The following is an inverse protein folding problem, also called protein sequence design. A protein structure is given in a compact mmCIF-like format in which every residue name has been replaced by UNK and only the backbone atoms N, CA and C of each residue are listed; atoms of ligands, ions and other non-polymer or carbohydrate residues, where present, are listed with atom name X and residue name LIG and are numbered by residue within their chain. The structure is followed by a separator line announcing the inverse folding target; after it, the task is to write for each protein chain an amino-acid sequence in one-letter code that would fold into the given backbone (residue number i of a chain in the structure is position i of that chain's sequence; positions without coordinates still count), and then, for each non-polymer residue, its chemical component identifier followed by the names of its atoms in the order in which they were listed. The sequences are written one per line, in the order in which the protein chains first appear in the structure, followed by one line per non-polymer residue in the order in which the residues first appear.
data_IF_353389533528
#
_entry.id   IF_353389533528
#
_cell.length_a   1.000
_cell.length_b   1.000
_cell.length_c   1.000
_cell.angle_alpha   90.00
_cell.angle_beta   90.00
_cell.angle_gamma   90.00
#
_symmetry.space_group_name_H-M   'P 1'
#
loop_
_entity.id
_entity.type
_entity.pdbx_description
1 polymer ?
#
# COMPACT_ATOMS: atom_id res chain seq x y z
N UNK A 1 -9.74 73.83 -20.73
CA UNK A 1 -9.27 72.87 -19.49
C UNK A 1 -10.07 71.79 -20.36
N UNK A 2 -9.09 70.81 -21.01
CA UNK A 2 -9.73 69.33 -21.39
C UNK A 2 -9.59 67.93 -20.47
N UNK A 3 -10.41 67.67 -19.87
CA UNK A 3 -9.83 66.63 -19.11
C UNK A 3 -9.89 64.96 -19.74
N UNK A 4 -8.30 64.84 -19.45
CA UNK A 4 -8.17 63.28 -20.26
C UNK A 4 -9.11 62.85 -19.73
N UNK A 5 -9.98 61.20 -19.67
CA UNK A 5 -10.21 60.58 -18.93
C UNK A 5 -9.26 59.02 -19.60
N UNK A 6 -8.12 58.59 -18.46
CA UNK A 6 -7.45 57.63 -18.74
C UNK A 6 -8.70 56.41 -18.58
N UNK A 7 -8.60 55.39 -19.55
CA UNK A 7 -9.24 54.13 -19.47
C UNK A 7 -9.10 53.26 -18.38
N UNK A 8 -9.34 52.19 -17.68
CA UNK A 8 -8.86 51.84 -16.99
C UNK A 8 -9.10 50.25 -17.29
N UNK A 9 -7.83 49.53 -17.82
CA UNK A 9 -7.31 48.15 -18.49
C UNK A 9 -8.01 47.34 -17.37
N UNK A 10 -8.79 46.36 -17.53
CA UNK A 10 -9.24 45.15 -16.91
C UNK A 10 -8.00 44.44 -17.38
N UNK A 11 -7.33 44.13 -16.72
CA UNK A 11 -6.05 43.16 -16.81
C UNK A 11 -6.90 41.53 -16.44
N UNK A 12 -7.43 40.75 -17.13
CA UNK A 12 -8.27 39.55 -16.63
C UNK A 12 -6.82 38.60 -16.61
N UNK A 13 -6.57 38.03 -15.18
CA UNK A 13 -5.67 37.25 -15.26
C UNK A 13 -6.22 35.73 -15.40
N UNK A 14 -6.20 35.21 -16.77
CA UNK A 14 -7.01 33.87 -16.15
C UNK A 14 -5.65 32.88 -15.81
N UNK A 15 -6.08 32.22 -14.94
CA UNK A 15 -5.00 31.57 -13.61
C UNK A 15 -5.54 30.14 -14.49
N UNK A 16 -4.72 29.50 -15.49
CA UNK A 16 -4.56 28.79 -15.79
C UNK A 16 -3.82 27.49 -15.07
N UNK A 17 -5.29 26.25 -14.40
CA UNK A 17 -5.32 25.38 -13.19
C UNK A 17 -4.62 24.21 -14.27
N UNK A 18 -3.29 24.22 -14.31
CA UNK A 18 -2.37 22.44 -14.57
C UNK A 18 -2.85 21.60 -13.84
N UNK A 19 -3.82 21.13 -13.66
CA UNK A 19 -4.29 19.80 -13.22
C UNK A 19 -3.05 18.79 -13.42
N UNK A 20 -1.80 18.45 -12.85
CA UNK A 20 -1.03 17.84 -13.56
C UNK A 20 -1.58 15.77 -13.25
N UNK A 21 -1.70 15.40 -14.40
CA UNK A 21 -2.19 13.99 -14.59
C UNK A 21 -0.93 13.63 -13.91
N UNK A 22 -0.80 13.21 -12.96
CA UNK A 22 0.05 11.20 -12.06
C UNK A 22 -0.50 10.49 -13.50
N UNK A 23 1.06 10.01 -14.61
CA UNK A 23 0.41 8.97 -14.78
C UNK A 23 0.75 7.56 -13.55
N UNK A 24 -0.34 6.60 -13.58
CA UNK A 24 -0.29 5.51 -12.72
C UNK A 24 1.04 5.18 -12.68
N UNK A 25 1.80 4.82 -11.69
CA UNK A 25 2.67 3.86 -11.87
C UNK A 25 2.41 2.39 -11.74
N UNK A 26 2.95 2.01 -12.57
CA UNK A 26 2.70 0.24 -12.96
C UNK A 26 3.66 -0.43 -11.72
N UNK A 27 2.82 -1.19 -10.79
CA UNK A 27 3.44 -2.14 -9.76
C UNK A 27 4.06 -3.31 -10.07
N UNK A 28 5.13 -3.86 -10.25
CA UNK A 28 5.75 -4.74 -10.70
C UNK A 28 5.21 -6.20 -9.53
N UNK A 29 4.49 -6.66 -9.44
CA UNK A 29 3.60 -7.82 -8.51
C UNK A 29 2.95 -8.93 -9.83
N UNK A 30 3.51 -9.99 -9.66
CA UNK A 30 2.60 -10.79 -10.09
C UNK A 30 1.77 -11.96 -9.45
N UNK A 31 0.48 -12.70 -9.27
CA UNK A 31 -0.78 -11.97 -10.39
C UNK A 31 -0.65 -10.39 -9.78
N UNK A 32 -0.89 -9.59 -11.01
CA UNK A 32 -0.97 -8.28 -10.76
C UNK A 32 -2.89 -7.95 -9.81
N UNK A 33 -2.82 -7.55 -9.22
CA UNK A 33 -3.83 -6.81 -8.09
C UNK A 33 -4.56 -6.83 -8.79
N UNK A 34 -6.24 -7.29 -8.19
CA UNK A 34 -7.59 -6.38 -8.90
C UNK A 34 -7.77 -4.72 -8.98
N UNK A 35 -7.13 -4.22 -7.72
CA UNK A 35 -7.28 -3.03 -7.62
C UNK A 35 -5.75 -2.47 -6.63
N UNK A 36 -5.31 -1.18 -7.83
CA UNK A 36 -3.54 -0.63 -7.04
C UNK A 36 -4.09 0.68 -7.30
N UNK A 37 -4.20 2.15 -6.29
CA UNK A 37 -3.69 3.34 -6.34
C UNK A 37 -2.29 4.11 -5.69
N UNK A 38 -1.50 3.72 -7.03
CA UNK A 38 -0.09 4.43 -6.65
C UNK A 38 0.11 5.83 -6.54
N UNK A 39 1.16 6.20 -5.98
CA UNK A 39 1.80 7.36 -6.17
C UNK A 39 3.10 7.50 -7.23
N UNK A 40 3.97 8.40 -7.13
CA UNK A 40 4.94 8.57 -7.87
C UNK A 40 5.69 8.81 -6.69
N UNK A 41 5.65 8.83 -5.23
CA UNK A 41 6.13 8.86 -4.12
C UNK A 41 6.43 7.57 -3.21
N UNK A 42 7.80 7.73 -2.63
CA UNK A 42 8.34 6.06 -1.93
C UNK A 42 8.48 6.28 -0.94
N UNK A 43 8.38 5.13 -0.09
CA UNK A 43 9.01 4.99 1.43
C UNK A 43 10.21 4.81 1.28
N UNK A 44 11.21 4.84 2.61
CA UNK A 44 12.58 4.15 2.63
C UNK A 44 12.23 2.88 3.33
N UNK A 45 12.98 1.59 3.09
CA UNK A 45 12.71 0.37 3.39
C UNK A 45 13.81 0.28 4.57
N UNK A 46 13.70 -0.13 5.88
CA UNK A 46 14.50 0.01 6.53
C UNK A 46 15.48 -1.27 6.80
N UNK A 47 16.55 -1.13 7.41
CA UNK A 47 18.00 -2.32 7.44
C UNK A 47 17.16 -3.93 8.07
N UNK A 48 16.20 -3.91 8.61
CA UNK A 48 15.49 -4.40 9.38
C UNK A 48 13.71 -4.27 9.28
N UNK A 49 12.68 -4.98 9.03
CA UNK A 49 11.77 -4.59 8.80
C UNK A 49 11.02 -5.10 10.68
N UNK A 50 10.82 -4.07 11.27
CA UNK A 50 9.67 -4.28 12.32
C UNK A 50 8.11 -4.48 12.15
N UNK A 51 7.61 -5.77 12.53
CA UNK A 51 6.54 -6.25 12.19
C UNK A 51 5.48 -6.26 13.48
N UNK A 52 4.56 -6.03 14.28
CA UNK A 52 3.21 -6.34 14.25
C UNK A 52 2.14 -7.30 13.99
N UNK A 53 1.63 -8.13 14.47
CA UNK A 53 0.25 -8.89 14.73
C UNK A 53 -0.58 -8.94 15.49
N UNK A 54 -1.93 -9.27 15.13
CA UNK A 54 -2.47 -10.19 16.26
C UNK A 54 -2.94 -11.70 15.77
N UNK A 55 -2.11 -11.98 14.97
CA UNK A 55 -2.04 -13.36 14.79
C UNK A 55 -1.56 -14.29 16.01
N UNK A 56 -2.11 -15.58 16.51
CA UNK A 56 -1.30 -16.14 17.63
C UNK A 56 -0.97 -17.47 17.08
N UNK A 57 0.02 -17.91 17.71
CA UNK A 57 0.27 -19.35 17.22
C UNK A 57 -0.73 -20.52 16.85
N UNK A 58 -0.69 -21.40 16.13
CA UNK A 58 0.14 -22.05 15.38
C UNK A 58 0.28 -20.72 14.21
N UNK A 59 -0.88 -20.01 13.79
CA UNK A 59 -1.03 -19.23 12.21
C UNK A 59 0.16 -17.98 12.06
N UNK A 60 0.85 -17.54 13.06
CA UNK A 60 1.64 -16.99 13.36
C UNK A 60 3.08 -17.74 12.79
N UNK A 61 3.69 -18.78 13.17
CA UNK A 61 4.61 -19.29 13.04
C UNK A 61 4.49 -20.06 11.06
N UNK A 62 3.33 -20.40 11.14
CA UNK A 62 3.03 -20.75 9.49
C UNK A 62 3.56 -19.50 8.62
N UNK A 63 3.09 -18.21 8.95
CA UNK A 63 3.20 -17.17 8.26
C UNK A 63 4.44 -17.15 8.18
N UNK A 64 5.44 -16.91 9.20
CA UNK A 64 6.73 -17.07 9.15
C UNK A 64 7.59 -17.85 8.61
N UNK A 65 7.08 -19.19 8.37
CA UNK A 65 7.84 -20.40 8.13
C UNK A 65 7.87 -19.76 6.33
N UNK A 66 6.60 -19.49 6.01
CA UNK A 66 6.37 -19.64 4.61
C UNK A 66 6.56 -18.15 3.93
N UNK A 67 6.79 -16.89 4.69
CA UNK A 67 7.60 -16.21 4.01
C UNK A 67 8.56 -16.44 2.59
N UNK A 68 8.11 -15.59 1.55
CA UNK A 68 9.21 -16.19 0.32
C UNK A 68 10.55 -15.12 1.26
N UNK A 69 11.66 -15.44 0.63
CA UNK A 69 13.40 -14.95 0.79
C UNK A 69 12.42 -13.00 0.91
N UNK A 70 12.56 -12.90 2.02
CA UNK A 70 12.61 -11.13 2.16
C UNK A 70 13.61 -11.26 2.59
N UNK A 71 14.37 -10.64 1.36
CA UNK A 71 15.45 -9.86 1.47
C UNK A 71 16.14 -9.01 2.49
N UNK A 72 15.38 -8.72 3.65
CA UNK A 72 15.57 -8.25 4.62
C UNK A 72 15.25 -8.88 6.03
N UNK A 73 15.68 -8.86 6.93
CA UNK A 73 15.35 -9.40 8.35
C UNK A 73 14.20 -9.11 8.85
N UNK A 74 13.20 -9.45 9.26
CA UNK A 74 12.08 -9.15 10.24
C UNK A 74 12.00 -9.69 11.41
N UNK A 75 11.33 -8.48 12.25
CA UNK A 75 11.21 -8.74 13.83
C UNK A 75 10.02 -8.38 14.20
N UNK A 76 9.79 -9.57 15.12
CA UNK A 76 8.53 -9.41 15.88
C UNK A 76 8.74 -8.50 16.85
N UNK A 77 7.95 -7.06 17.19
CA UNK A 77 8.20 -6.01 17.97
C UNK A 77 6.41 -5.04 18.33
N UNK A 78 6.27 -5.05 20.07
CA UNK A 78 5.31 -4.86 20.14
C UNK A 78 4.17 -3.30 20.03
N UNK A 79 5.32 -2.24 19.87
CA UNK A 79 5.78 -1.29 19.88
C UNK A 79 6.41 -0.16 18.34
N UNK A 80 5.28 0.79 17.79
CA UNK A 80 6.04 0.80 16.26
C UNK A 80 6.44 0.64 15.22
N UNK A 81 5.71 -1.15 15.23
CA UNK A 81 5.76 -1.46 13.61
C UNK A 81 5.95 -0.66 12.55
N UNK A 82 6.66 -1.10 11.82
CA UNK A 82 7.29 -0.78 10.69
C UNK A 82 6.09 -1.37 9.55
N UNK A 83 5.84 -2.31 9.73
CA UNK A 83 4.53 -3.38 9.12
C UNK A 83 3.51 -3.67 10.13
N UNK A 84 2.21 -3.28 9.72
CA UNK A 84 1.35 -3.92 11.25
C UNK A 84 0.26 -5.12 9.95
N UNK A 85 0.06 -5.80 10.69
CA UNK A 85 -0.52 -7.19 10.34
C UNK A 85 -1.89 -7.52 11.09
N UNK A 86 -2.99 -7.06 10.52
CA UNK A 86 -3.99 -7.24 11.36
C UNK A 86 -5.27 -8.32 10.18
N UNK A 87 -5.41 -9.17 10.99
CA UNK A 87 -6.53 -10.14 10.94
C UNK A 87 -7.77 -9.80 11.69
N UNK A 88 -8.61 -9.43 10.72
CA UNK A 88 -10.43 -9.23 11.54
C UNK A 88 -10.65 -10.21 11.05
N UNK A 89 -12.55 -11.03 11.71
CA UNK A 89 -12.98 -12.20 11.17
C UNK A 89 -13.94 -11.47 10.33
N UNK A 90 -13.83 -12.38 8.90
CA UNK A 90 -14.67 -11.89 8.25
C UNK A 90 -16.38 -11.31 8.60
N UNK A 91 -16.77 -11.68 9.25
CA UNK A 91 -18.06 -11.18 9.91
C UNK A 91 -18.57 -9.75 10.18
N UNK A 92 -16.87 -9.18 10.34
CA UNK A 92 -16.81 -7.72 10.75
C UNK A 92 -16.38 -6.61 9.81
N UNK A 93 -15.95 -7.55 8.84
CA UNK A 93 -14.79 -7.15 7.34
C UNK A 93 -15.38 -7.65 6.23
N UNK A 94 -15.76 -6.67 5.10
CA UNK A 94 -15.82 -6.69 3.92
C UNK A 94 -14.96 -7.83 2.66
N UNK A 95 -13.36 -7.63 3.36
CA UNK A 95 -12.45 -8.30 2.90
C UNK A 95 -13.11 -10.17 2.74
N UNK A 96 -12.72 -10.59 1.90
CA UNK A 96 -12.82 -11.84 1.07
C UNK A 96 -12.49 -12.86 2.09
N UNK A 97 -12.38 -14.32 2.25
CA UNK A 97 -11.80 -15.26 2.88
C UNK A 97 -10.52 -15.00 2.78
N UNK A 98 -9.67 -15.03 1.66
CA UNK A 98 -8.64 -15.11 1.54
C UNK A 98 -7.76 -13.70 0.88
N UNK A 99 -8.42 -12.79 0.76
CA UNK A 99 -8.25 -11.04 0.56
C UNK A 99 -7.79 -10.91 1.28
N UNK A 100 -7.21 -9.38 0.79
CA UNK A 100 -6.16 -8.72 1.92
C UNK A 100 -6.05 -6.90 1.46
N UNK A 101 -5.93 -6.39 1.95
CA UNK A 101 -5.76 -4.76 2.16
C UNK A 101 -4.28 -4.71 2.19
N UNK A 102 -3.70 -3.93 1.40
CA UNK A 102 -2.24 -3.33 1.55
C UNK A 102 -2.14 -1.85 1.57
N UNK A 103 -1.57 -1.40 2.63
CA UNK A 103 -1.31 0.13 2.51
C UNK A 103 -0.20 0.17 2.53
N UNK A 104 0.66 1.10 1.78
CA UNK A 104 2.11 1.70 2.16
C UNK A 104 1.66 3.31 1.88
N UNK A 105 2.30 3.54 3.23
CA UNK A 105 2.04 5.04 3.50
C UNK A 105 3.52 5.43 3.81
N UNK A 106 3.45 6.82 4.21
CA UNK A 106 4.45 7.39 5.12
C UNK A 106 5.00 6.76 7.01
N UNK A 107 3.71 6.42 7.66
CA UNK A 107 3.63 5.87 8.40
C UNK A 107 4.29 4.49 8.28
N UNK A 108 4.58 3.73 7.39
CA UNK A 108 4.98 2.60 7.49
C UNK A 108 3.76 1.55 6.50
N UNK A 109 3.82 0.17 6.52
CA UNK A 109 2.97 -0.36 6.05
C UNK A 109 1.65 -1.10 7.07
N UNK A 110 0.43 -0.95 6.28
CA UNK A 110 -0.45 -1.62 7.15
C UNK A 110 -1.21 -2.83 6.16
N UNK A 111 -0.97 -4.05 6.41
CA UNK A 111 -1.84 -5.32 5.89
C UNK A 111 -3.20 -5.74 6.44
N UNK A 112 -4.57 -5.64 5.90
CA UNK A 112 -5.77 -6.35 6.55
C UNK A 112 -6.16 -6.99 5.96
N UNK A 113 -6.71 -8.27 6.70
CA UNK A 113 -6.98 -9.37 6.29
C UNK A 113 -8.09 -9.71 6.90
N UNK A 114 -8.96 -11.33 6.16
CA UNK A 114 -10.07 -11.44 6.94
C UNK A 114 -9.73 -12.64 7.26
N UNK A 115 -8.75 -13.10 6.99
CA UNK A 115 -7.66 -14.72 7.52
C UNK A 115 -6.26 -15.03 7.11
N UNK A 116 -5.78 -15.25 8.13
CA UNK A 116 -4.05 -16.07 7.91
C UNK A 116 -3.67 -16.07 6.68
N UNK A 117 -4.15 -16.63 5.76
CA UNK A 117 -4.33 -17.14 4.35
C UNK A 117 -4.27 -15.56 3.56
N UNK A 118 -5.07 -14.47 4.11
CA UNK A 118 -5.23 -13.16 3.24
C UNK A 118 -4.03 -12.35 3.54
N UNK A 119 -3.65 -12.77 4.99
CA UNK A 119 -2.25 -11.84 5.15
C UNK A 119 -1.55 -11.99 4.78
N UNK A 120 -0.72 -13.72 4.46
CA UNK A 120 0.24 -13.99 3.76
C UNK A 120 0.39 -13.74 2.95
N UNK A 121 -0.93 -13.66 1.75
CA UNK A 121 -1.02 -13.12 0.79
C UNK A 121 -0.63 -11.66 0.39
N UNK A 122 -1.36 -11.01 1.34
CA UNK A 122 -0.15 -9.19 1.75
C UNK A 122 0.79 -9.17 2.00
N UNK A 123 1.19 -10.26 2.54
CA UNK A 123 2.58 -10.12 2.93
C UNK A 123 3.84 -10.50 1.28
N UNK A 124 3.02 -11.38 0.97
CA UNK A 124 3.52 -11.80 -0.27
C UNK A 124 4.16 -10.67 -1.42
N UNK A 125 2.97 -9.93 -1.53
CA UNK A 125 2.85 -8.83 -2.46
C UNK A 125 3.85 -7.79 -1.90
N UNK A 126 4.05 -7.60 -0.98
CA UNK A 126 4.92 -6.53 -0.27
C UNK A 126 6.41 -7.03 0.02
N UNK A 127 6.65 -8.76 -0.13
CA UNK A 127 7.72 -8.88 -0.65
C UNK A 127 8.48 -8.99 -2.11
N UNK A 128 7.09 -8.63 -2.74
CA UNK A 128 7.71 -8.45 -4.49
C UNK A 128 7.33 -7.30 -4.03
N UNK A 129 7.20 -6.15 -4.14
CA UNK A 129 7.34 -4.53 -3.36
C UNK A 129 9.01 -4.12 -3.49
N UNK A 130 9.16 -4.74 -2.44
CA UNK A 130 10.09 -4.74 -1.78
C UNK A 130 11.13 -5.34 -2.71
N UNK A 131 11.05 -6.21 -3.49
CA UNK A 131 12.29 -7.03 -4.60
C UNK A 131 13.45 -5.87 -5.39
N UNK A 132 12.81 -4.99 -5.92
CA UNK A 132 13.69 -4.34 -6.55
C UNK A 132 14.43 -3.11 -5.86
N UNK A 133 14.78 -3.09 -4.55
CA UNK A 133 14.92 -1.87 -4.14
C UNK A 133 15.07 -1.60 -2.94
N UNK A 134 15.38 -0.59 -2.18
CA UNK A 134 15.19 0.14 -0.47
C UNK A 134 14.62 0.70 -0.61
N UNK A 135 13.74 0.71 -1.36
CA UNK A 135 12.45 1.58 -1.19
C UNK A 135 10.91 0.98 -1.66
N UNK A 136 9.70 1.44 -1.29
CA UNK A 136 9.01 1.07 -1.26
C UNK A 136 7.92 2.21 -2.31
N UNK A 137 6.93 2.03 -3.20
CA UNK A 137 6.05 3.02 -4.03
C UNK A 137 4.77 3.19 -2.58
N UNK A 138 4.79 4.36 -2.50
CA UNK A 138 3.73 4.81 -1.59
C UNK A 138 1.82 4.41 -2.47
N UNK A 139 1.47 3.50 -2.05
CA UNK A 139 0.18 2.73 -2.50
C UNK A 139 -0.89 1.72 -2.08
N UNK A 140 -1.43 1.73 -2.83
CA UNK A 140 -2.97 1.11 -1.69
C UNK A 140 -3.49 -0.08 -2.71
N UNK A 141 -3.48 -1.02 -2.27
CA UNK A 141 -3.52 -2.43 -2.98
C UNK A 141 -4.46 -3.25 -2.25
N UNK A 142 -5.79 -3.17 -3.21
CA UNK A 142 -6.48 -4.54 -2.60
C UNK A 142 -7.13 -5.78 -3.83
N UNK A 143 -6.99 -6.82 -3.33
CA UNK A 143 -6.83 -7.93 -4.18
C UNK A 143 -7.48 -9.00 -3.06
N UNK A 144 -7.79 -10.05 -4.10
CA UNK A 144 -9.22 -11.32 -3.62
C UNK A 144 -8.75 -12.03 -4.83
N UNK A 145 -9.03 -13.68 -3.88
CA UNK A 145 -9.20 -14.58 -5.11
C UNK A 145 -10.33 -14.23 -6.48
N UNK A 146 -9.39 -14.52 -7.99
CA UNK A 146 -10.47 -14.08 -8.92
C UNK A 146 -10.75 -15.77 -8.88
N UNK A 147 -10.89 -16.94 -8.27
CA UNK A 147 -11.68 -18.01 -8.38
C UNK A 147 -12.31 -18.42 -7.23
N UNK A 148 -12.86 -19.01 -6.34
CA UNK A 148 -12.92 -19.95 -5.18
C UNK A 148 -12.03 -20.97 -5.17
N UNK A 149 -11.26 -21.49 -5.78
CA UNK A 149 -10.64 -22.83 -6.43
C UNK A 149 -9.39 -22.39 -6.91
N UNK A 150 -8.19 -22.93 -5.78
CA UNK A 150 -7.14 -23.00 -6.60
C UNK A 150 -6.48 -24.42 -6.21
N UNK A 151 -6.65 -24.68 -7.39
CA UNK A 151 -6.17 -26.33 -7.42
C UNK A 151 -4.20 -26.38 -7.35
#
# INVERSE_FOLDING_TARGET
MKRFKRPLALVSMTVLLLTACETPVELDVIPYPQYTQTTSKTIKLPSTVTFSTNLTEPDMDDLLAYLPDFAIPMKLVDKNPFVTIEVTDATDNPIAAEGYNLTVSKQGVNIQASSAAGAFYGLQTLAQLARNGKELPVTTIKDEPRFPYRG
#
